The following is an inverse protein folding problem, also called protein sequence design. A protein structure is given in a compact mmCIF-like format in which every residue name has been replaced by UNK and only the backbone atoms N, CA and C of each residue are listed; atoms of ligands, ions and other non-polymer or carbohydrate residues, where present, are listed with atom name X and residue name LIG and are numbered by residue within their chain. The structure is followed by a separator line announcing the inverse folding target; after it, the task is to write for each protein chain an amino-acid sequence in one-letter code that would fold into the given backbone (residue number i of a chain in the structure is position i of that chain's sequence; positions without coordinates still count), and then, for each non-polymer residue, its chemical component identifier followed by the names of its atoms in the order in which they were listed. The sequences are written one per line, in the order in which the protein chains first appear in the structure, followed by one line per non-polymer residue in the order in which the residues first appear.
data_IF_099820917414
#
_entry.id   IF_099820917414
#
_cell.length_a   1.000
_cell.length_b   1.000
_cell.length_c   1.000
_cell.angle_alpha   90.00
_cell.angle_beta   90.00
_cell.angle_gamma   90.00
#
_symmetry.space_group_name_H-M   'P 1'
#
loop_
_entity.id
_entity.type
_entity.pdbx_description
1 polymer ?
#
# COMPACT_ATOMS: atom_id res chain seq x y z
N UNK A 1 -55.80 57.95 4.85
CA UNK A 1 -54.62 57.00 6.20
C UNK A 1 -54.87 55.85 5.62
N UNK A 2 -53.58 55.04 5.21
CA UNK A 2 -53.61 54.21 4.32
C UNK A 2 -51.91 53.23 4.75
N UNK A 3 -51.98 52.81 5.68
CA UNK A 3 -50.81 51.80 6.55
C UNK A 3 -50.44 51.02 5.52
N UNK A 4 -49.21 51.03 4.71
CA UNK A 4 -48.24 49.80 4.05
C UNK A 4 -47.47 49.29 5.29
N UNK A 5 -48.09 47.95 5.89
CA UNK A 5 -47.00 47.54 6.03
C UNK A 5 -45.83 46.30 5.15
N UNK A 6 -44.89 46.72 4.94
CA UNK A 6 -43.77 46.20 4.40
C UNK A 6 -43.29 45.05 5.37
N UNK A 7 -43.35 43.65 4.93
CA UNK A 7 -43.09 42.67 5.72
C UNK A 7 -41.52 42.12 5.02
N UNK A 8 -40.62 42.64 5.71
CA UNK A 8 -38.92 42.24 5.37
C UNK A 8 -38.87 40.67 5.78
N UNK A 9 -38.92 39.86 4.56
CA UNK A 9 -38.45 38.50 4.38
C UNK A 9 -36.63 38.54 5.16
N UNK A 10 -36.62 38.06 6.11
CA UNK A 10 -35.48 37.99 6.24
C UNK A 10 -34.57 36.68 5.75
N UNK A 11 -34.15 36.50 4.94
CA UNK A 11 -33.38 35.05 4.21
C UNK A 11 -32.27 35.04 5.33
N UNK A 12 -32.42 34.07 6.17
CA UNK A 12 -31.53 33.48 7.12
C UNK A 12 -30.28 32.52 6.19
N UNK A 13 -29.62 33.52 5.74
CA UNK A 13 -28.05 32.74 5.06
C UNK A 13 -27.57 32.14 6.07
N UNK A 14 -27.57 30.68 6.25
CA UNK A 14 -26.83 29.73 7.33
C UNK A 14 -25.77 29.68 6.35
N UNK A 15 -24.77 30.44 6.50
CA UNK A 15 -23.24 30.00 6.17
C UNK A 15 -22.63 28.58 6.74
N UNK A 16 -22.96 27.80 6.12
CA UNK A 16 -22.22 26.49 6.17
C UNK A 16 -20.91 26.42 6.22
N UNK A 17 -20.06 26.76 7.25
CA UNK A 17 -18.80 26.86 7.07
C UNK A 17 -18.08 25.07 6.74
N UNK A 18 -17.23 25.13 5.21
CA UNK A 18 -17.09 24.10 4.78
C UNK A 18 -15.63 23.48 5.90
N UNK A 19 -16.54 22.21 6.77
CA UNK A 19 -15.55 21.43 7.24
C UNK A 19 -14.28 21.48 6.52
N UNK A 20 -12.87 22.03 6.87
CA UNK A 20 -11.72 21.89 6.26
C UNK A 20 -11.43 19.94 6.21
N UNK A 21 -11.10 19.36 4.74
CA UNK A 21 -10.77 18.15 4.94
C UNK A 21 -10.20 17.35 5.58
N UNK A 22 -10.17 16.19 6.17
CA UNK A 22 -8.93 15.59 7.13
C UNK A 22 -7.63 15.59 6.19
N UNK A 23 -6.90 15.68 7.26
CA UNK A 23 -5.50 14.82 6.92
C UNK A 23 -4.61 13.50 7.33
N UNK A 24 -4.74 12.72 6.31
CA UNK A 24 -4.74 11.22 6.18
C UNK A 24 -3.26 11.27 7.22
N UNK A 25 -3.38 9.96 8.23
CA UNK A 25 -2.36 10.00 9.30
C UNK A 25 -1.47 9.27 8.52
N UNK A 26 0.08 9.74 9.24
CA UNK A 26 1.09 8.77 8.86
C UNK A 26 0.92 7.76 9.23
N UNK A 27 1.42 6.70 8.68
CA UNK A 27 1.70 5.19 9.25
C UNK A 27 2.65 5.11 10.16
N UNK A 28 2.15 4.07 11.31
CA UNK A 28 3.62 4.10 12.32
C UNK A 28 4.85 3.57 11.99
N UNK A 29 5.61 3.77 12.40
CA UNK A 29 7.32 3.64 12.03
C UNK A 29 7.36 2.05 12.37
N UNK A 30 6.91 1.00 12.84
CA UNK A 30 6.56 -0.30 12.97
C UNK A 30 5.03 -0.97 13.17
N UNK A 31 4.85 -1.82 12.61
CA UNK A 31 3.13 -2.97 12.73
C UNK A 31 3.55 -3.91 12.00
N UNK A 32 2.74 -4.65 11.99
CA UNK A 32 2.20 -5.83 11.03
C UNK A 32 1.38 -5.96 11.48
N UNK A 33 0.78 -6.68 9.97
CA UNK A 33 -0.61 -6.64 9.46
C UNK A 33 -0.63 -8.25 8.23
N UNK A 34 -2.02 -8.71 8.95
CA UNK A 34 -2.53 -9.69 8.07
C UNK A 34 -3.11 -8.85 7.18
N UNK A 35 -3.33 -8.99 5.53
CA UNK A 35 -3.81 -8.57 4.19
C UNK A 35 -4.60 -9.52 3.56
N UNK A 36 -5.49 -9.69 3.47
CA UNK A 36 -6.44 -10.38 1.87
C UNK A 36 -6.34 -9.68 0.84
N UNK A 37 -5.85 -10.09 -0.14
CA UNK A 37 -5.88 -9.52 -1.58
C UNK A 37 -6.74 -10.70 -2.47
N UNK A 38 -7.56 -9.31 -3.27
CA UNK A 38 -8.27 -10.47 -3.97
C UNK A 38 -7.53 -9.24 -5.47
N UNK A 39 -7.43 -10.55 -6.94
CA UNK A 39 -7.02 -9.93 -7.92
C UNK A 39 -7.61 -10.32 -8.79
N UNK A 40 -8.79 -9.83 -9.37
CA UNK A 40 -10.02 -10.55 -10.60
C UNK A 40 -10.06 -12.09 -9.81
N UNK A 41 -10.36 -12.25 -8.47
CA UNK A 41 -11.11 -13.77 -7.92
C UNK A 41 -9.91 -14.54 -7.53
N UNK A 42 -8.14 -14.45 -7.80
CA UNK A 42 -6.61 -14.74 -7.52
C UNK A 42 -6.79 -14.21 -5.92
N UNK A 43 -7.01 -15.27 -5.23
CA UNK A 43 -6.76 -14.83 -3.57
C UNK A 43 -5.74 -14.97 -3.52
N UNK A 44 -4.88 -14.05 -2.41
CA UNK A 44 -3.60 -14.48 -1.18
C UNK A 44 -3.59 -14.12 -0.34
N UNK A 45 -3.02 -14.11 0.86
CA UNK A 45 -2.54 -13.48 2.23
C UNK A 45 -1.18 -12.80 2.07
N UNK A 46 -1.24 -11.53 2.49
CA UNK A 46 -0.03 -11.24 2.53
C UNK A 46 0.04 -11.07 4.94
N UNK A 47 1.01 -11.84 4.94
CA UNK A 47 1.69 -11.35 6.62
C UNK A 47 2.97 -10.36 6.06
N UNK A 48 2.81 -8.97 6.66
CA UNK A 48 3.07 -8.05 6.31
C UNK A 48 3.76 -7.06 7.62
N UNK A 49 5.24 -7.36 7.53
CA UNK A 49 6.08 -6.55 8.46
C UNK A 49 6.84 -5.23 7.79
N UNK A 50 6.35 -4.35 8.40
CA UNK A 50 6.87 -3.15 8.18
C UNK A 50 7.76 -2.28 9.08
N UNK A 51 9.14 -2.03 9.12
CA UNK A 51 10.09 -1.19 9.98
C UNK A 51 10.90 -0.18 8.97
N UNK A 52 9.73 0.66 9.36
CA UNK A 52 10.36 2.12 8.63
C UNK A 52 11.91 2.17 9.88
N UNK A 53 11.53 2.25 10.76
CA UNK A 53 13.41 2.53 11.94
C UNK A 53 14.73 2.12 11.59
N UNK A 54 14.41 0.68 11.08
CA UNK A 54 15.49 0.13 10.39
C UNK A 54 15.48 0.03 8.96
N UNK A 55 14.93 0.61 8.23
CA UNK A 55 14.53 0.62 6.77
C UNK A 55 14.38 -0.65 6.00
N UNK A 56 13.33 -1.08 6.68
CA UNK A 56 13.22 -2.78 6.05
C UNK A 56 11.60 -2.95 5.89
N UNK A 57 10.98 -3.82 4.96
CA UNK A 57 9.88 -4.15 4.75
C UNK A 57 9.69 -5.75 4.16
N UNK A 58 8.87 -6.06 4.92
CA UNK A 58 8.82 -7.81 4.15
C UNK A 58 7.31 -8.66 4.41
N UNK A 59 7.07 -8.62 2.75
CA UNK A 59 5.43 -9.23 2.78
C UNK A 59 5.79 -10.53 2.02
N UNK A 60 5.27 -11.69 3.23
CA UNK A 60 5.18 -13.38 3.11
C UNK A 60 3.85 -13.34 2.88
N UNK A 61 3.96 -14.38 1.27
CA UNK A 61 2.96 -14.19 0.85
C UNK A 61 2.27 -15.52 0.19
N UNK A 62 1.29 -15.94 -0.01
CA UNK A 62 0.71 -17.28 0.33
C UNK A 62 -0.13 -16.99 -0.78
N UNK A 63 -0.55 -17.56 -1.78
CA UNK A 63 -1.52 -17.30 -3.01
C UNK A 63 -2.68 -18.64 -2.59
N UNK A 64 -3.36 -18.68 -2.91
CA UNK A 64 -4.83 -19.54 -2.70
C UNK A 64 -3.90 -21.00 -3.15
N UNK A 65 -2.97 -21.20 -4.05
CA UNK A 65 -2.53 -22.19 -5.25
C UNK A 65 -1.03 -21.83 -5.25
N UNK A 66 0.26 -22.51 -4.63
CA UNK A 66 1.28 -22.15 -4.62
C UNK A 66 2.06 -22.49 -3.89
N UNK A 67 3.31 -21.67 -3.99
CA UNK A 67 4.42 -21.93 -2.85
C UNK A 67 4.30 -20.61 -2.30
N UNK A 68 5.24 -20.57 -0.78
CA UNK A 68 4.96 -19.35 -0.67
C UNK A 68 6.13 -18.26 -1.34
N UNK A 69 5.89 -17.03 -1.28
CA UNK A 69 7.02 -15.84 -2.15
C UNK A 69 7.08 -15.15 -0.85
N UNK A 70 8.54 -14.76 -0.66
CA UNK A 70 9.00 -14.31 0.42
C UNK A 70 9.63 -12.46 -0.82
N UNK A 71 8.88 -11.75 -0.08
CA UNK A 71 9.37 -10.12 -0.84
C UNK A 71 10.10 -9.25 0.44
N UNK A 72 11.27 -9.37 0.30
CA UNK A 72 11.97 -8.80 1.35
C UNK A 72 12.40 -7.65 0.91
N UNK A 73 11.99 -5.87 1.41
CA UNK A 73 12.57 -5.11 0.54
C UNK A 73 13.26 -4.27 1.53
N UNK A 74 14.52 -3.32 0.95
CA UNK A 74 15.10 -2.20 1.65
C UNK A 74 14.76 -0.82 1.66
N UNK A 75 14.81 0.15 1.92
CA UNK A 75 14.49 1.68 2.14
C UNK A 75 15.61 1.91 0.66
N UNK A 76 16.89 1.49 0.73
CA UNK A 76 17.85 1.65 -0.46
C UNK A 76 17.24 1.27 -1.80
N UNK A 77 16.04 0.37 -1.59
CA UNK A 77 15.61 0.43 -2.90
C UNK A 77 15.97 -1.01 -3.40
N UNK A 78 16.96 -2.48 -2.73
CA UNK A 78 16.67 -3.06 -3.04
C UNK A 78 15.77 -4.14 -2.42
N UNK A 79 15.43 -5.42 -3.21
CA UNK A 79 14.30 -6.56 -3.02
C UNK A 79 14.81 -7.43 -3.54
N UNK A 80 14.20 -8.38 -2.40
CA UNK A 80 14.58 -9.78 -2.81
C UNK A 80 13.38 -10.85 -2.95
N UNK A 81 13.48 -11.48 -3.70
CA UNK A 81 11.78 -12.52 -4.25
C UNK A 81 12.64 -13.67 -4.08
N UNK A 82 11.95 -14.48 -2.89
CA UNK A 82 12.44 -16.08 -2.54
C UNK A 82 11.40 -17.00 -2.33
N UNK A 83 11.67 -18.39 -2.73
CA UNK A 83 10.63 -19.28 -1.48
C UNK A 83 11.89 -20.05 -1.22
N UNK A 84 11.27 -19.97 0.26
CA UNK A 84 12.14 -21.38 1.44
C UNK A 84 12.01 -22.83 1.00
N UNK A 85 11.47 -22.75 0.05
CA UNK A 85 11.02 -24.46 -0.26
C UNK A 85 12.08 -25.21 -0.71
N UNK A 86 12.01 -26.64 -1.56
CA UNK A 86 13.28 -27.08 -1.69
C UNK A 86 13.70 -26.59 -3.41
N UNK A 87 12.60 -26.06 -3.93
CA UNK A 87 13.03 -25.28 -5.16
C UNK A 87 13.99 -24.11 -5.36
N UNK A 88 14.16 -23.66 -3.81
CA UNK A 88 15.12 -22.52 -3.41
C UNK A 88 15.35 -21.20 -4.56
N UNK A 89 14.08 -20.75 -5.16
CA UNK A 89 14.12 -19.82 -6.40
C UNK A 89 14.56 -18.29 -5.28
N UNK A 90 15.26 -17.52 -5.96
CA UNK A 90 15.57 -16.27 -5.93
C UNK A 90 16.02 -15.26 -6.91
N UNK A 91 15.14 -14.26 -6.90
CA UNK A 91 15.49 -13.20 -7.63
C UNK A 91 16.03 -11.57 -7.09
N UNK A 92 16.24 -10.53 -7.64
CA UNK A 92 16.42 -9.30 -6.70
C UNK A 92 16.64 -8.32 -7.78
N UNK A 93 15.44 -7.31 -7.26
CA UNK A 93 15.46 -5.96 -7.93
C UNK A 93 15.91 -4.89 -7.16
N UNK A 94 16.17 -3.45 -7.75
CA UNK A 94 16.73 -2.43 -7.52
C UNK A 94 15.99 -1.17 -7.83
N UNK A 95 15.08 -0.75 -7.14
CA UNK A 95 13.94 0.11 -6.95
C UNK A 95 14.29 1.53 -7.03
N UNK A 96 13.82 2.26 -7.21
CA UNK A 96 14.15 4.15 -7.09
C UNK A 96 13.48 4.51 -5.94
N UNK A 97 12.53 4.15 -5.31
CA UNK A 97 11.60 4.72 -4.13
C UNK A 97 11.82 3.97 -2.97
N UNK A 98 12.08 2.47 -3.02
CA UNK A 98 11.87 1.60 -2.16
C UNK A 98 10.93 1.47 -0.98
N UNK A 99 10.57 0.88 -0.11
CA UNK A 99 9.72 1.25 0.86
C UNK A 99 8.68 2.17 1.36
N UNK A 100 7.62 2.20 1.19
CA UNK A 100 6.77 3.21 1.18
C UNK A 100 6.76 3.64 2.70
N UNK A 101 7.28 5.31 2.53
CA UNK A 101 8.20 6.31 3.98
C UNK A 101 6.38 6.41 4.46
N UNK A 102 6.11 7.10 5.76
CA UNK A 102 5.56 6.90 6.64
C UNK A 102 4.43 7.86 6.19
N UNK A 103 5.02 8.70 5.91
CA UNK A 103 3.80 10.01 5.14
C UNK A 103 3.75 9.64 3.41
N UNK A 104 3.80 8.41 3.27
CA UNK A 104 3.53 8.11 1.55
C UNK A 104 1.94 8.63 1.64
N UNK A 105 1.01 9.16 1.85
CA UNK A 105 -0.34 9.48 1.68
C UNK A 105 -0.03 11.51 0.91
N UNK A 106 1.02 12.22 1.63
CA UNK A 106 0.71 13.73 1.14
C UNK A 106 1.06 14.05 -0.05
N UNK A 107 0.17 14.80 -0.22
CA UNK A 107 -0.88 15.08 -1.90
C UNK A 107 -1.63 14.47 -2.10
N UNK A 108 -2.49 13.61 -1.52
CA UNK A 108 -2.94 12.88 -1.96
C UNK A 108 -4.51 13.61 -1.97
N UNK A 109 -5.51 13.32 -2.86
CA UNK A 109 -6.88 13.96 -3.20
C UNK A 109 -8.06 13.33 -1.81
N UNK A 110 -8.27 14.33 -1.38
CA UNK A 110 -9.13 13.07 -0.23
C UNK A 110 -10.77 13.73 -0.62
N UNK A 111 -11.86 12.06 -1.31
CA UNK A 111 -12.95 11.92 -2.05
C UNK A 111 -14.01 11.72 -1.03
N UNK A 112 -13.93 11.42 -0.05
CA UNK A 112 -15.02 12.15 1.11
C UNK A 112 -14.91 10.75 1.93
N UNK A 113 -15.99 10.06 2.30
CA UNK A 113 -16.23 9.15 3.60
C UNK A 113 -17.19 7.55 2.57
N UNK A 114 -16.91 6.45 2.92
CA UNK A 114 -17.10 5.48 2.29
C UNK A 114 -17.38 4.22 3.59
N UNK A 115 -18.49 3.58 3.34
CA UNK A 115 -18.49 2.42 4.23
C UNK A 115 -17.97 1.29 3.60
N UNK A 116 -16.70 0.55 4.48
CA UNK A 116 -15.80 -0.48 3.39
C UNK A 116 -15.66 -1.62 5.10
N UNK A 117 -15.66 -2.84 4.52
CA UNK A 117 -15.21 -4.29 5.88
C UNK A 117 -15.73 -3.64 6.79
N UNK A 118 -17.25 -2.94 6.69
CA UNK A 118 -17.88 -2.32 8.42
C UNK A 118 -17.67 -1.42 9.09
N UNK A 119 -15.84 -0.51 8.70
CA UNK A 119 -15.91 0.54 9.17
C UNK A 119 -16.57 1.70 8.03
N UNK A 120 -16.84 3.06 8.64
CA UNK A 120 -16.29 4.30 7.91
C UNK A 120 -15.44 4.65 7.39
N UNK A 121 -14.99 5.16 6.31
CA UNK A 121 -13.55 5.41 6.16
C UNK A 121 -13.70 6.77 5.48
N UNK A 122 -12.31 7.55 5.59
CA UNK A 122 -11.63 8.80 5.16
C UNK A 122 -11.47 8.10 3.71
N UNK A 123 -11.21 8.24 2.73
CA UNK A 123 -10.74 7.77 1.25
C UNK A 123 -10.29 9.16 0.74
N UNK A 124 -8.75 8.61 0.05
CA UNK A 124 -8.19 9.24 -0.75
C UNK A 124 -7.38 8.67 -1.50
N UNK A 125 -7.14 9.40 -2.44
CA UNK A 125 -6.91 9.03 -4.05
C UNK A 125 -5.00 9.66 -4.26
N UNK A 126 -4.21 8.74 -4.29
CA UNK A 126 -2.95 8.87 -4.58
C UNK A 126 -2.47 8.69 -6.02
N UNK A 127 -2.10 9.64 -6.68
CA UNK A 127 -1.22 10.03 -8.16
C UNK A 127 -2.38 9.17 -8.85
N UNK A 128 -4.02 8.88 -8.76
CA UNK A 128 -4.46 8.33 -9.74
C UNK A 128 -4.55 6.84 -10.03
N UNK A 129 -3.97 6.29 -8.82
CA UNK A 129 -3.38 4.97 -8.80
C UNK A 129 -3.60 3.90 -7.82
N UNK A 130 -3.90 4.78 -6.70
CA UNK A 130 -4.07 4.05 -5.45
C UNK A 130 -5.35 4.94 -5.02
N UNK A 131 -6.54 3.78 -4.35
CA UNK A 131 -7.58 4.52 -3.64
C UNK A 131 -7.21 3.91 -2.27
N UNK A 132 -7.23 4.77 -0.74
CA UNK A 132 -6.98 4.26 0.47
C UNK A 132 -8.26 4.65 1.19
N UNK A 133 -8.60 3.64 2.10
CA UNK A 133 -9.59 3.77 2.62
C UNK A 133 -8.92 3.59 4.23
N UNK A 134 -9.23 4.48 5.41
CA UNK A 134 -8.87 5.42 6.54
C UNK A 134 -10.20 4.71 7.06
N UNK A 135 -9.77 4.10 8.31
CA UNK A 135 -11.26 4.27 9.05
C UNK A 135 -11.40 5.48 9.98
N UNK A 136 -12.47 6.33 9.61
CA UNK A 136 -12.35 7.94 10.83
C UNK A 136 -11.75 8.06 12.40
N UNK A 137 -12.54 6.76 12.91
CA UNK A 137 -12.31 7.11 14.11
C UNK A 137 -10.78 6.33 14.64
N UNK A 138 -9.93 5.32 14.09
CA UNK A 138 -8.77 4.86 14.86
C UNK A 138 -7.80 5.16 13.21
N UNK A 139 -8.06 5.99 12.65
CA UNK A 139 -6.71 5.86 11.41
C UNK A 139 -6.55 5.32 10.96
N UNK A 140 -6.99 3.55 11.16
CA UNK A 140 -6.39 2.94 10.81
C UNK A 140 -6.40 2.36 9.45
N UNK A 141 -5.26 2.08 8.13
CA UNK A 141 -5.82 1.32 6.98
C UNK A 141 -6.61 0.13 7.40
N UNK A 142 -7.59 0.06 6.66
CA UNK A 142 -8.68 -0.53 6.28
C UNK A 142 -8.64 -1.38 4.85
N UNK A 143 -8.73 -0.68 3.78
CA UNK A 143 -8.36 -1.12 2.53
C UNK A 143 -7.50 -0.08 1.55
N UNK A 144 -6.88 -0.93 0.36
CA UNK A 144 -6.44 -0.32 -1.07
C UNK A 144 -7.15 -1.30 -2.08
N UNK A 145 -7.62 0.01 -2.97
CA UNK A 145 -7.50 -0.39 -4.57
C UNK A 145 -6.57 0.03 -5.17
N UNK A 146 -6.36 -0.84 -5.95
CA UNK A 146 -5.74 0.16 -7.41
C UNK A 146 -6.09 -0.35 -8.83
N UNK A 147 -5.64 0.98 -9.54
CA UNK A 147 -6.58 1.53 -11.05
C UNK A 147 -6.46 -0.11 -11.84
N UNK A 148 -5.81 -1.25 -11.46
CA UNK A 148 -5.40 -2.62 -11.84
C UNK A 148 -6.57 -3.65 -11.77
N UNK A 149 -7.22 -3.08 -10.32
CA UNK A 149 -8.69 -4.17 -9.81
C UNK A 149 -7.97 -4.93 -8.95
N UNK A 150 -6.80 -4.50 -8.36
CA UNK A 150 -6.73 -5.40 -7.20
C UNK A 150 -6.66 -4.67 -5.82
N UNK A 151 -7.72 -5.84 -5.39
CA UNK A 151 -8.04 -5.11 -4.07
C UNK A 151 -7.36 -5.51 -2.45
N UNK A 152 -7.31 -4.47 -1.76
CA UNK A 152 -6.36 -5.41 -0.68
C UNK A 152 -7.08 -4.93 0.80
N UNK A 153 -7.54 -5.77 1.63
CA UNK A 153 -8.03 -5.93 2.74
C UNK A 153 -7.19 -6.16 4.27
N UNK A 154 -7.65 -4.95 5.18
CA UNK A 154 -6.51 -5.33 6.33
C UNK A 154 -7.27 -6.07 7.38
N UNK A 155 -7.23 -7.19 7.74
CA UNK A 155 -7.88 -7.89 8.63
C UNK A 155 -6.87 -8.05 10.12
N UNK A 156 -5.51 -7.51 10.14
CA UNK A 156 -5.24 -6.99 11.45
C UNK A 156 -4.18 -6.11 11.23
N UNK A 157 -3.83 -5.16 12.48
CA UNK A 157 -3.28 -3.98 12.43
C UNK A 157 -2.94 -3.54 13.62
N UNK A 158 -1.13 -4.47 14.24
CA UNK A 158 -0.77 -4.50 14.79
C UNK A 158 0.35 -3.30 15.29
N UNK A 159 0.13 -2.11 15.71
CA UNK A 159 1.36 -1.58 16.27
C UNK A 159 2.03 -1.26 17.29
N UNK A 160 3.28 -0.66 16.25
CA UNK A 160 4.77 -1.56 16.82
C UNK A 160 4.93 -2.67 17.27
N UNK A 161 4.40 -3.65 16.54
CA UNK A 161 4.82 -5.12 16.32
C UNK A 161 6.32 -4.85 15.64
N UNK A 162 7.19 -6.05 15.89
CA UNK A 162 8.53 -6.52 15.77
C UNK A 162 8.68 -7.59 15.04
N UNK A 163 9.51 -7.94 13.94
CA UNK A 163 9.97 -9.29 13.74
C UNK A 163 11.35 -9.06 14.41
N UNK A 164 11.98 -10.50 14.53
CA UNK A 164 13.54 -10.49 15.21
C UNK A 164 14.34 -10.50 14.05
N UNK A 165 15.50 -9.80 14.65
CA UNK A 165 16.34 -9.27 13.21
C UNK A 165 16.83 -10.22 12.07
N UNK A 166 17.36 -11.69 12.95
CA UNK A 166 17.56 -12.72 11.98
C UNK A 166 16.49 -13.66 11.06
N UNK A 167 15.36 -12.91 11.08
CA UNK A 167 13.95 -13.19 9.99
C UNK A 167 14.26 -12.46 9.01
N UNK A 168 14.82 -11.40 8.64
CA UNK A 168 15.00 -10.27 7.84
C UNK A 168 16.34 -10.41 7.02
N UNK A 169 16.86 -11.64 7.18
CA UNK A 169 17.85 -12.07 6.53
C UNK A 169 17.82 -12.57 5.12
N UNK A 170 18.18 -12.47 3.81
CA UNK A 170 17.79 -12.77 3.03
C UNK A 170 18.31 -14.39 2.69
N UNK A 171 17.85 -15.30 2.15
CA UNK A 171 18.97 -16.87 2.21
C UNK A 171 19.93 -16.21 1.35
N UNK A 172 21.16 -17.48 1.83
CA UNK A 172 22.43 -17.75 1.14
C UNK A 172 22.73 -17.98 -0.71
N UNK A 173 21.64 -18.62 -0.90
CA UNK A 173 21.65 -18.93 -2.37
C UNK A 173 20.98 -17.51 -3.16
N UNK A 174 20.60 -16.78 -2.68
CA UNK A 174 20.35 -15.37 -3.24
C UNK A 174 21.63 -14.65 -3.76
N UNK A 175 22.55 -14.82 -3.27
CA UNK A 175 23.69 -14.01 -3.27
C UNK A 175 25.00 -15.26 -4.35
N UNK A 176 24.49 -16.60 -4.41
CA UNK A 176 25.04 -17.51 -5.36
C UNK A 176 25.19 -16.96 -7.05
N UNK A 177 26.23 -17.10 -7.90
CA UNK A 177 26.42 -16.52 -8.75
C UNK A 177 25.35 -17.76 -9.80
N UNK A 178 24.12 -17.18 -10.10
CA UNK A 178 24.18 -18.06 -11.18
C UNK A 178 24.40 -18.00 -12.82
N UNK A 179 25.29 -19.44 -12.91
CA UNK A 179 26.34 -19.40 -14.13
C UNK A 179 25.02 -18.75 -14.97
N UNK A 180 26.01 -18.04 -16.29
CA UNK A 180 25.23 -16.97 -17.23
C UNK A 180 24.80 -18.26 -18.22
N UNK A 181 23.84 -19.49 -17.88
CA UNK A 181 23.47 -19.87 -19.10
C UNK A 181 22.24 -20.42 -19.01
N UNK A 182 21.29 -19.95 -20.16
CA UNK A 182 19.56 -19.34 -20.31
C UNK A 182 19.63 -17.92 -19.51
N UNK A 183 19.80 -16.53 -19.98
CA UNK A 183 19.17 -15.30 -20.18
C UNK A 183 17.79 -15.71 -21.04
N UNK A 184 16.64 -15.66 -20.31
CA UNK A 184 15.48 -15.69 -20.80
C UNK A 184 15.04 -14.07 -20.04
N UNK A 185 15.60 -13.02 -20.72
CA UNK A 185 14.75 -11.98 -20.69
C UNK A 185 13.66 -12.09 -21.13
N UNK A 186 12.44 -12.49 -20.73
CA UNK A 186 11.12 -13.10 -20.93
C UNK A 186 10.77 -14.11 -20.20
N UNK A 187 9.21 -13.45 -19.50
CA UNK A 187 8.67 -14.17 -18.84
C UNK A 187 9.28 -15.15 -17.48
N UNK A 188 9.63 -13.99 -16.39
CA UNK A 188 9.02 -13.85 -14.83
C UNK A 188 7.72 -13.36 -15.40
N UNK A 189 6.33 -14.31 -14.80
CA UNK A 189 5.09 -14.01 -14.25
C UNK A 189 5.31 -13.58 -13.17
N UNK A 190 6.14 -11.81 -12.66
CA UNK A 190 5.84 -11.41 -11.72
C UNK A 190 5.26 -11.89 -10.49
N UNK A 191 4.73 -13.05 -9.54
CA UNK A 191 3.59 -13.48 -8.50
C UNK A 191 3.33 -12.17 -8.27
N UNK A 192 2.24 -11.84 -8.41
CA UNK A 192 1.65 -10.24 -8.93
C UNK A 192 1.52 -10.03 -7.01
N UNK A 193 2.72 -10.25 -6.43
CA UNK A 193 2.73 -9.65 -5.00
C UNK A 193 4.24 -8.41 -4.82
N UNK A 194 3.33 -7.56 -4.22
CA UNK A 194 3.96 -6.15 -3.67
C UNK A 194 4.88 -5.46 -5.19
N UNK A 195 3.67 -4.68 -5.57
CA UNK A 195 4.51 -3.36 -6.20
C UNK A 195 4.89 -3.36 -7.54
N UNK A 196 5.55 -4.49 -8.26
CA UNK A 196 6.82 -4.19 -8.90
C UNK A 196 6.29 -5.00 -10.25
N UNK A 197 5.58 -4.94 -11.46
CA UNK A 197 5.98 -4.75 -12.67
C UNK A 197 5.79 -4.42 -13.64
N UNK A 198 4.53 -3.27 -14.07
CA UNK A 198 4.12 -2.87 -15.03
C UNK A 198 4.75 -1.24 -15.19
N UNK A 199 4.72 -0.62 -13.82
CA UNK A 199 4.16 0.78 -13.39
C UNK A 199 5.24 1.63 -13.48
N UNK A 200 6.66 1.32 -13.65
CA UNK A 200 7.95 2.22 -13.25
C UNK A 200 8.01 2.68 -14.88
N UNK A 201 7.48 2.21 -16.29
CA UNK A 201 7.41 2.49 -17.61
C UNK A 201 7.05 3.70 -17.82
N UNK A 202 5.93 4.11 -17.32
CA UNK A 202 5.37 5.97 -16.81
C UNK A 202 5.95 6.51 -15.91
N UNK A 203 6.47 6.03 -14.90
CA UNK A 203 7.08 7.34 -13.75
C UNK A 203 8.46 7.42 -14.30
N UNK A 204 9.64 6.59 -15.08
CA UNK A 204 10.25 6.99 -14.91
C UNK A 204 11.01 8.09 -16.04
N UNK A 205 9.50 8.43 -16.93
CA UNK A 205 9.62 9.71 -18.17
C UNK A 205 9.64 10.71 -17.32
N UNK A 206 9.06 11.10 -16.52
CA UNK A 206 8.92 12.10 -15.55
C UNK A 206 9.51 12.15 -14.36
N UNK A 207 10.37 13.01 -14.39
CA UNK A 207 11.56 13.98 -13.24
C UNK A 207 10.38 13.87 -12.31
N UNK A 208 10.23 13.13 -11.02
CA UNK A 208 9.79 13.28 -9.82
C UNK A 208 10.78 13.14 -8.63
N UNK A 209 11.14 14.62 -7.96
CA UNK A 209 11.57 14.35 -6.73
C UNK A 209 10.70 13.88 -6.04
N UNK A 210 10.23 12.87 -5.05
CA UNK A 210 9.74 12.73 -3.93
C UNK A 210 9.99 13.49 -2.55
#
# INVERSE_FOLDING_TARGET
MASSLTYALFLLLVASAAAESPTPAAWPLQFHSLLYVNYSGSLSMIDLWYDWTNGRNFNIVQDQLGSILYDLEWNNGTSFFYSLDSAKKCSSAQLEVGILRPNWLDGAEYLGQETVDGFLCNVWQKVQFIWYYEDVVTNRPVHWEFYTGRSIHVMTFDVGAVLEDEKWQAPVYCFEKKDAQTDPRSEYKVVDVGFLEPQLKGILGGTMQL
#
